data_IF_037804042421
#
_entry.id   IF_037804042421
#
_cell.length_a   1.000
_cell.length_b   1.000
_cell.length_c   1.000
_cell.angle_alpha   90.00
_cell.angle_beta   90.00
_cell.angle_gamma   90.00
#
_symmetry.space_group_name_H-M   'P 1'
#
loop_
_entity.id
_entity.type
_entity.pdbx_description
1 polymer ?
#
# COMPACT_ATOMS: atom_id res chain seq x y z
N UNK A 1 9.86 10.31 -0.64
CA UNK A 1 9.48 10.16 -2.29
C UNK A 1 8.11 11.32 -2.44
N UNK A 2 8.53 12.23 -3.20
CA UNK A 2 7.85 13.03 -3.45
C UNK A 2 6.33 12.79 -4.26
N UNK A 3 6.26 11.58 -4.74
CA UNK A 3 5.50 11.22 -5.48
C UNK A 3 4.15 10.18 -4.77
N UNK A 4 4.80 9.77 -3.74
CA UNK A 4 4.02 8.85 -2.86
C UNK A 4 3.50 9.87 -1.91
N UNK A 5 4.35 11.01 -1.40
CA UNK A 5 3.58 12.31 -0.61
C UNK A 5 1.89 12.53 -1.02
N UNK A 6 2.36 13.52 -2.43
CA UNK A 6 1.26 13.25 -3.13
C UNK A 6 0.06 12.58 -3.40
N UNK A 7 0.44 11.29 -3.45
CA UNK A 7 -0.68 10.12 -3.27
C UNK A 7 -1.51 9.75 -2.26
N UNK A 8 -0.85 10.10 -1.08
CA UNK A 8 -1.09 10.14 0.33
C UNK A 8 -1.88 11.01 0.95
N UNK A 9 -1.78 12.59 0.55
CA UNK A 9 -2.21 13.72 0.30
C UNK A 9 -3.38 13.74 -0.25
N UNK A 10 -3.70 13.19 -1.19
CA UNK A 10 -4.93 13.28 -2.59
C UNK A 10 -5.52 12.22 -1.68
N UNK A 11 -5.12 10.99 -1.49
CA UNK A 11 -6.10 9.99 -1.10
C UNK A 11 -6.26 9.56 0.49
N UNK A 12 -6.01 10.86 1.06
CA UNK A 12 -6.17 10.88 2.53
C UNK A 12 -5.19 9.64 3.47
N UNK A 13 -3.97 9.35 2.92
CA UNK A 13 -3.63 8.39 3.64
C UNK A 13 -2.56 8.80 4.51
N UNK A 14 -2.61 8.07 5.86
CA UNK A 14 -2.19 8.10 7.33
C UNK A 14 -0.85 7.03 6.56
N UNK A 15 -0.56 6.31 6.47
CA UNK A 15 0.50 5.23 5.86
C UNK A 15 0.81 4.68 5.09
N UNK A 16 1.16 4.36 4.34
CA UNK A 16 1.81 3.81 3.27
C UNK A 16 3.02 2.63 3.83
N UNK A 17 3.22 1.32 3.31
CA UNK A 17 4.04 0.77 3.75
C UNK A 17 4.03 -0.71 2.60
N UNK A 18 5.32 -0.81 2.78
CA UNK A 18 5.50 -2.10 1.74
C UNK A 18 5.42 -3.21 2.40
N UNK A 19 5.55 -4.31 1.85
CA UNK A 19 5.12 -5.12 2.31
C UNK A 19 5.31 -6.73 1.39
N UNK A 20 5.07 -8.31 1.50
CA UNK A 20 5.16 -9.60 1.05
C UNK A 20 6.47 -9.13 0.71
N UNK A 21 6.76 -9.92 -0.79
CA UNK A 21 7.59 -10.48 -1.78
C UNK A 21 8.89 -9.08 -1.89
N UNK A 22 8.07 -7.95 -2.20
CA UNK A 22 9.23 -6.72 -2.33
C UNK A 22 9.93 -6.73 -1.13
N UNK A 23 10.15 -7.39 -0.22
CA UNK A 23 10.97 -7.58 1.29
C UNK A 23 11.51 -8.82 1.48
N UNK A 24 11.26 -9.80 0.18
CA UNK A 24 12.12 -10.96 0.28
C UNK A 24 13.76 -10.76 -0.67
N UNK A 25 14.79 -11.22 -0.02
CA UNK A 25 16.17 -11.22 -1.30
C UNK A 25 15.54 -11.86 -2.54
N UNK A 26 14.74 -13.14 -2.95
CA UNK A 26 14.21 -13.13 -3.97
C UNK A 26 13.20 -12.53 -4.81
N UNK A 27 13.15 -10.76 -4.85
CA UNK A 27 11.83 -10.15 -5.31
C UNK A 27 12.74 -10.17 -6.55
N UNK A 28 12.09 -10.35 -7.82
CA UNK A 28 11.90 -10.35 -9.33
C UNK A 28 11.48 -9.16 -9.85
N UNK A 29 11.81 -8.40 -10.35
CA UNK A 29 11.20 -7.18 -11.47
C UNK A 29 9.88 -7.45 -11.84
N UNK A 30 9.34 -8.70 -12.26
CA UNK A 30 8.05 -9.05 -12.64
C UNK A 30 7.06 -9.59 -11.55
N UNK A 31 7.63 -9.78 -10.40
CA UNK A 31 7.01 -9.89 -9.11
C UNK A 31 5.65 -8.48 -8.88
N UNK A 32 4.83 -8.35 -8.07
CA UNK A 32 3.75 -7.71 -7.91
C UNK A 32 4.15 -7.35 -6.49
N UNK A 33 4.18 -5.56 -6.85
CA UNK A 33 4.23 -4.85 -5.28
C UNK A 33 3.32 -4.59 -4.47
N UNK A 34 3.14 -5.52 -2.93
CA UNK A 34 2.17 -4.91 -1.94
C UNK A 34 2.60 -4.24 -1.47
N UNK A 35 1.64 -3.24 -1.03
CA UNK A 35 1.37 -1.97 -0.75
C UNK A 35 0.50 -2.11 0.06
N UNK A 36 0.49 -1.84 1.40
CA UNK A 36 -0.21 -1.87 2.69
C UNK A 36 -0.86 0.23 3.06
N UNK A 37 -2.12 0.48 3.18
CA UNK A 37 -2.31 1.90 3.16
C UNK A 37 -3.12 1.95 4.46
N UNK A 38 -2.94 2.79 5.43
CA UNK A 38 -4.12 3.04 6.14
C UNK A 38 -4.50 4.47 6.33
N UNK A 39 -5.90 4.79 6.39
CA UNK A 39 -6.62 6.39 5.95
C UNK A 39 -6.55 7.11 7.52
N UNK A 40 -6.40 8.37 7.07
CA UNK A 40 -6.82 9.37 8.11
C UNK A 40 -8.51 9.12 8.56
N UNK A 41 -8.89 10.05 9.25
CA UNK A 41 -10.27 9.91 9.37
C UNK A 41 -11.08 10.51 7.95
N UNK A 42 -12.04 9.97 7.37
CA UNK A 42 -12.80 10.77 6.38
C UNK A 42 -12.14 10.09 5.08
N UNK A 43 -11.22 9.77 4.75
CA UNK A 43 -10.55 8.67 3.94
C UNK A 43 -10.89 7.28 3.83
N UNK A 44 -10.64 6.52 3.01
CA UNK A 44 -11.15 4.93 2.75
C UNK A 44 -10.89 4.48 1.28
N UNK A 45 -10.99 3.04 1.16
CA UNK A 45 -10.63 2.59 -0.09
C UNK A 45 -12.22 2.07 -0.65
N UNK A 46 -12.88 2.79 -1.64
CA UNK A 46 -14.28 2.51 -2.19
C UNK A 46 -13.95 1.50 -3.26
N UNK A 47 -15.38 1.15 -4.11
CA UNK A 47 -15.12 0.42 -5.13
C UNK A 47 -14.73 1.46 -6.27
N UNK A 48 -15.10 2.58 -6.46
CA UNK A 48 -15.07 3.38 -7.22
C UNK A 48 -13.64 3.81 -7.41
N UNK A 49 -12.94 4.18 -6.11
CA UNK A 49 -11.19 4.45 -6.18
C UNK A 49 -10.62 3.77 -6.27
N UNK A 50 -10.70 2.42 -5.51
CA UNK A 50 -9.56 1.45 -5.90
C UNK A 50 -8.77 1.17 -6.82
N UNK A 51 -9.58 1.30 -8.11
CA UNK A 51 -8.71 1.42 -9.20
C UNK A 51 -8.21 2.53 -9.91
N UNK A 52 -8.50 3.64 -9.01
CA UNK A 52 -8.09 5.12 -9.78
C UNK A 52 -6.35 4.91 -8.45
N UNK A 53 -6.78 4.67 -7.84
CA UNK A 53 -5.62 4.56 -6.83
C UNK A 53 -4.50 3.32 -7.32
N UNK A 54 -4.91 2.35 -7.45
CA UNK A 54 -3.88 1.06 -8.14
C UNK A 54 -3.39 1.30 -9.28
N UNK A 55 -3.93 2.16 -10.30
CA UNK A 55 -3.61 2.83 -11.48
C UNK A 55 -2.33 3.96 -11.22
N UNK A 56 -2.59 4.84 -10.41
CA UNK A 56 -1.62 5.87 -9.85
C UNK A 56 -0.60 5.07 -9.32
N UNK A 57 -0.89 4.16 -8.61
CA UNK A 57 0.82 3.25 -7.65
C UNK A 57 1.29 2.56 -9.41
N UNK A 58 0.77 1.89 -9.78
CA UNK A 58 1.56 1.16 -11.09
C UNK A 58 2.05 2.22 -11.95
N UNK A 59 1.77 3.24 -12.52
CA UNK A 59 2.94 4.70 -12.77
C UNK A 59 3.72 4.54 -11.98
N UNK A 60 3.60 4.91 -11.04
CA UNK A 60 4.82 5.54 -9.98
C UNK A 60 5.67 4.10 -9.74
N UNK A 61 5.29 3.13 -9.50
CA UNK A 61 6.58 1.68 -9.46
C UNK A 61 6.92 1.44 -11.16
N UNK A 62 6.16 1.50 -12.10
CA UNK A 62 6.35 0.30 -13.33
C UNK A 62 6.06 -0.40 -12.89
N UNK A 63 5.39 -0.85 -12.06
CA UNK A 63 4.61 -2.62 -11.65
C UNK A 63 3.63 -2.65 -11.57
N UNK A 64 2.77 -4.01 -11.68
CA UNK A 64 1.71 -4.24 -10.57
C UNK A 64 1.56 -3.82 -9.57
N UNK A 65 0.67 -3.37 -9.15
CA UNK A 65 0.69 -2.93 -7.58
C UNK A 65 -0.61 -4.22 -6.76
N UNK A 66 -0.83 -4.63 -5.48
CA UNK A 66 -1.39 -5.04 -4.95
C UNK A 66 -2.01 -3.87 -3.75
N UNK A 67 -3.16 -3.38 -3.77
CA UNK A 67 -3.50 -2.28 -2.75
C UNK A 67 -4.39 -2.80 -1.80
N UNK A 68 -3.68 -3.23 -0.46
CA UNK A 68 -4.48 -3.32 0.65
C UNK A 68 -4.56 -2.53 1.79
N UNK A 69 -5.73 -2.30 2.09
CA UNK A 69 -6.21 -1.18 3.32
C UNK A 69 -5.84 -1.95 4.79
N UNK A 70 -5.14 -1.86 5.55
CA UNK A 70 -4.90 -2.24 6.86
C UNK A 70 -6.26 -2.01 7.54
N UNK A 71 -7.52 -1.43 7.44
CA UNK A 71 -8.76 -1.83 8.23
C UNK A 71 -9.75 -3.04 7.42
N UNK A 72 -8.90 -3.35 6.03
CA UNK A 72 -9.82 -4.31 5.69
C UNK A 72 -9.13 -5.68 5.61
N UNK A 73 -7.69 -5.79 6.39
CA UNK A 73 -7.40 -7.42 7.12
C UNK A 73 -7.97 -8.15 7.93
N UNK A 74 -8.68 -9.11 7.55
CA UNK A 74 -9.82 -9.92 8.93
C UNK A 74 -9.31 -10.40 9.76
N UNK A 75 -8.30 -11.65 9.02
CA UNK A 75 -7.40 -12.82 9.79
C UNK A 75 -6.44 -12.06 10.28
N UNK A 76 -6.23 -12.97 12.01
CA UNK A 76 -5.31 -11.91 12.97
C UNK A 76 -3.81 -12.79 13.17
N UNK A 77 -3.56 -13.46 12.06
CA UNK A 77 -2.90 -13.59 12.00
C UNK A 77 -1.79 -13.43 10.56
N UNK A 78 -2.52 -12.96 9.79
CA UNK A 78 -1.81 -12.50 8.84
C UNK A 78 -1.54 -10.73 8.50
N UNK A 79 -2.58 -10.79 9.61
CA UNK A 79 -2.33 -9.11 10.03
C UNK A 79 -1.42 -8.42 11.15
N UNK A 80 -1.41 -9.91 11.64
CA UNK A 80 -0.10 -9.69 12.68
C UNK A 80 1.27 -10.25 11.62
N UNK A 81 1.55 -10.81 11.21
CA UNK A 81 2.83 -10.85 10.28
C UNK A 81 2.41 -9.52 9.09
N UNK A 82 2.11 -9.05 8.43
CA UNK A 82 2.13 -7.86 8.11
C UNK A 82 2.43 -6.70 8.67
N UNK A 83 1.96 -6.40 10.10
CA UNK A 83 1.86 -5.14 10.54
C UNK A 83 3.20 -5.32 11.15
N UNK A 84 3.85 -6.70 11.30
CA UNK A 84 5.31 -6.74 12.16
C UNK A 84 6.43 -6.75 11.42
N UNK A 85 6.30 -6.88 9.90
CA UNK A 85 7.25 -6.77 9.06
C UNK A 85 7.08 -6.22 7.82
N UNK A 86 6.54 -5.29 7.99
CA UNK A 86 5.92 -3.89 6.69
C UNK A 86 7.30 -2.64 7.05
N UNK A 87 7.49 -2.48 5.91
CA UNK A 87 8.43 -1.52 6.12
C UNK A 87 7.67 -0.15 5.91
N UNK A 88 8.01 1.13 6.83
CA UNK A 88 6.90 2.06 6.35
C UNK A 88 7.66 3.14 5.28
N UNK A 89 6.94 3.54 4.43
CA UNK A 89 7.55 4.58 3.54
C UNK A 89 7.16 5.56 3.98
N UNK A 90 5.54 6.32 4.43
CA UNK A 90 5.44 7.90 4.66
C UNK A 90 4.42 7.12 5.95
N UNK A 91 4.46 8.48 7.06
CA UNK A 91 3.58 8.00 7.66
C UNK A 91 3.26 10.00 8.42
N UNK A 92 2.22 9.90 8.52
CA UNK A 92 1.47 11.37 8.70
C UNK A 92 1.01 11.37 9.87
#
# INVERSE_FOLDING_TARGET
MKQIEEFCRKWKVKEFALFGSVLREDFRPDSDLDVLVSFAPGGGITFDNRVEMQDELTRIFGRQVNLVAKEAIRNPFRRHHILTTREVVYAA
#
